data_IF_142240059491
#
_entry.id   IF_142240059491
#
_cell.length_a   1.000
_cell.length_b   1.000
_cell.length_c   1.000
_cell.angle_alpha   90.00
_cell.angle_beta   90.00
_cell.angle_gamma   90.00
#
_symmetry.space_group_name_H-M   'P 1'
#
loop_
_entity.id
_entity.type
_entity.pdbx_description
1 polymer ?
#
# COMPACT_ATOMS: atom_id res chain seq x y z
N UNK A 1 27.75 -18.47 -1.49
CA UNK A 1 26.99 -19.08 -0.25
C UNK A 1 25.26 -19.40 -0.68
N UNK A 2 25.18 -20.78 -0.32
CA UNK A 2 23.79 -20.88 -0.93
C UNK A 2 22.87 -20.21 0.48
N UNK A 3 21.87 -19.45 0.23
CA UNK A 3 21.45 -18.92 0.90
C UNK A 3 20.10 -20.01 0.97
N UNK A 4 19.50 -20.34 1.56
CA UNK A 4 18.44 -21.56 1.79
C UNK A 4 17.23 -20.73 1.33
N UNK A 5 16.04 -21.18 1.06
CA UNK A 5 15.16 -20.35 0.83
C UNK A 5 14.42 -19.85 1.90
N UNK A 6 14.51 -20.91 3.24
CA UNK A 6 13.84 -20.30 4.58
C UNK A 6 14.29 -19.19 5.13
N UNK A 7 15.55 -18.62 5.09
CA UNK A 7 16.17 -17.71 5.58
C UNK A 7 15.69 -16.38 4.62
N UNK A 8 15.49 -16.78 2.64
CA UNK A 8 14.89 -15.49 2.06
C UNK A 8 13.97 -14.76 2.59
N UNK A 9 12.48 -16.08 2.51
CA UNK A 9 11.59 -15.32 3.35
C UNK A 9 11.56 -15.26 4.70
N UNK A 10 12.17 -15.74 5.65
CA UNK A 10 12.22 -14.41 7.36
C UNK A 10 12.81 -13.09 7.11
N UNK A 11 14.15 -13.32 5.95
CA UNK A 11 14.64 -12.04 5.42
C UNK A 11 13.63 -11.02 4.81
N UNK A 12 13.10 -11.42 3.97
CA UNK A 12 11.27 -10.39 3.23
C UNK A 12 10.43 -10.59 4.58
N UNK A 13 9.86 -11.45 5.44
CA UNK A 13 9.55 -10.61 6.23
C UNK A 13 9.68 -9.97 6.96
N UNK A 14 11.20 -9.88 7.66
CA UNK A 14 11.86 -8.88 8.63
C UNK A 14 11.50 -7.33 7.81
N UNK A 15 11.89 -7.55 6.29
CA UNK A 15 11.78 -6.16 5.42
C UNK A 15 10.41 -5.57 5.38
N UNK A 16 9.36 -6.54 5.26
CA UNK A 16 8.05 -5.95 5.56
C UNK A 16 7.95 -5.71 6.49
N UNK A 17 8.47 -6.05 7.88
CA UNK A 17 7.55 -5.81 9.39
C UNK A 17 8.07 -4.28 9.15
N UNK A 18 9.81 -4.03 9.32
CA UNK A 18 10.78 -2.81 9.86
C UNK A 18 10.12 -1.74 8.33
N UNK A 19 9.47 -1.79 7.45
CA UNK A 19 8.86 -0.87 6.48
C UNK A 19 7.10 -0.35 7.08
N UNK A 20 6.61 -1.68 7.69
CA UNK A 20 5.18 -1.78 8.19
C UNK A 20 4.96 -1.17 9.57
N UNK A 21 5.79 -1.50 10.46
CA UNK A 21 5.90 -0.57 11.64
C UNK A 21 6.60 0.64 12.15
N UNK A 22 7.79 0.43 10.99
CA UNK A 22 8.83 1.67 11.28
C UNK A 22 8.40 2.93 10.44
N UNK A 23 9.00 2.23 9.03
CA UNK A 23 9.34 3.39 8.44
C UNK A 23 7.63 4.05 7.57
N UNK A 24 7.11 3.27 7.86
CA UNK A 24 5.65 3.87 7.32
C UNK A 24 5.00 4.78 8.52
N UNK A 25 4.87 4.32 9.99
CA UNK A 25 4.13 5.11 11.00
C UNK A 25 5.25 6.78 11.27
N UNK A 26 6.86 6.40 10.69
CA UNK A 26 7.49 7.42 10.51
C UNK A 26 7.78 8.89 9.50
N UNK A 27 7.01 8.10 7.93
CA UNK A 27 6.68 9.09 7.45
C UNK A 27 5.59 9.91 7.72
N UNK A 28 4.36 9.11 8.23
CA UNK A 28 3.11 9.15 8.76
C UNK A 28 3.42 10.81 9.29
N UNK A 29 4.27 10.68 10.08
CA UNK A 29 5.03 11.23 11.58
C UNK A 29 5.26 12.58 11.19
N UNK A 30 5.89 12.90 9.83
CA UNK A 30 6.08 14.26 9.21
C UNK A 30 5.53 15.45 8.87
N UNK A 31 5.77 16.48 9.39
CA UNK A 31 4.24 17.73 9.22
C UNK A 31 3.77 17.96 7.90
N UNK A 32 4.49 17.12 6.64
CA UNK A 32 3.31 17.82 5.51
C UNK A 32 2.39 16.49 5.18
N UNK A 33 3.16 15.31 5.98
CA UNK A 33 2.10 14.17 5.43
C UNK A 33 1.07 14.05 6.76
N UNK A 34 1.28 14.39 8.00
CA UNK A 34 0.25 14.40 9.06
C UNK A 34 -0.77 15.62 8.71
N UNK A 35 -0.62 17.00 8.39
CA UNK A 35 -1.45 18.08 7.78
C UNK A 35 -2.44 17.78 6.94
N UNK A 36 -1.83 16.69 5.45
CA UNK A 36 -2.62 16.27 4.79
C UNK A 36 -3.71 15.04 5.06
N UNK A 37 -3.27 13.90 6.08
CA UNK A 37 -4.11 13.66 6.59
C UNK A 37 -5.56 14.43 7.25
N UNK A 38 -4.35 14.94 8.34
CA UNK A 38 -5.74 15.74 8.88
C UNK A 38 -6.58 16.37 7.85
N UNK A 39 -6.30 16.97 6.94
CA UNK A 39 -7.03 17.73 5.86
C UNK A 39 -8.29 16.42 5.20
N UNK A 40 -7.33 15.75 4.89
CA UNK A 40 -8.38 14.60 4.36
C UNK A 40 -10.04 14.37 5.75
N UNK A 41 -9.09 13.80 6.45
CA UNK A 41 -10.38 13.51 8.02
C UNK A 41 -11.33 14.66 8.38
N UNK A 42 -10.75 15.91 8.55
CA UNK A 42 -11.60 16.93 8.57
C UNK A 42 -12.44 17.12 7.18
N UNK A 43 -12.45 16.88 5.83
CA UNK A 43 -13.12 16.54 4.88
C UNK A 43 -14.54 15.60 4.46
N UNK A 44 -13.97 14.31 5.67
CA UNK A 44 -14.61 13.09 5.02
C UNK A 44 -14.46 12.30 3.87
N UNK A 45 -12.84 12.50 3.82
CA UNK A 45 -12.05 12.38 2.60
C UNK A 45 -11.94 11.08 3.01
N UNK A 46 -12.27 9.68 2.93
CA UNK A 46 -11.62 8.32 2.63
C UNK A 46 -10.37 8.32 1.64
N UNK A 47 -8.98 8.24 1.24
CA UNK A 47 -8.40 8.39 0.35
C UNK A 47 -8.49 6.76 -0.19
N UNK A 48 -8.79 5.68 0.48
CA UNK A 48 -8.45 4.50 0.49
C UNK A 48 -10.10 3.91 -0.12
N UNK A 49 -10.71 4.54 -0.27
CA UNK A 49 -12.47 4.18 -0.66
C UNK A 49 -11.75 3.62 -2.13
N UNK A 50 -12.26 2.61 -2.50
CA UNK A 50 -12.16 2.48 -4.07
C UNK A 50 -13.01 3.35 -4.78
N UNK A 51 -13.06 4.47 -5.88
CA UNK A 51 -14.18 4.57 -6.48
C UNK A 51 -14.95 3.33 -7.48
N UNK A 52 -16.21 3.53 -7.45
CA UNK A 52 -17.07 2.38 -8.34
C UNK A 52 -17.45 3.57 -9.74
N UNK A 53 -16.85 4.16 -9.42
CA UNK A 53 -16.81 4.92 -10.92
C UNK A 53 -15.57 4.27 -12.23
N UNK A 54 -14.36 3.87 -11.11
CA UNK A 54 -13.34 3.36 -11.37
C UNK A 54 -13.40 1.88 -12.04
N UNK A 55 -14.01 1.16 -11.59
CA UNK A 55 -14.64 -0.02 -11.89
C UNK A 55 -14.95 0.05 -13.35
N UNK A 56 -15.84 0.55 -13.75
CA UNK A 56 -16.05 0.96 -15.54
C UNK A 56 -14.12 0.86 -16.37
N UNK A 57 -14.19 1.52 -15.47
CA UNK A 57 -12.39 1.81 -15.52
C UNK A 57 -11.61 0.75 -16.26
N UNK A 58 -11.53 -0.26 -15.32
CA UNK A 58 -11.13 -1.13 -14.87
C UNK A 58 -11.08 -2.38 -15.91
N UNK A 59 -12.64 -2.46 -16.29
CA UNK A 59 -13.32 -3.29 -17.04
C UNK A 59 -12.35 -4.26 -18.58
N UNK A 60 -11.76 -3.22 -19.35
CA UNK A 60 -10.44 -3.49 -20.31
C UNK A 60 -9.46 -4.22 -19.66
N UNK A 61 -9.14 -3.68 -18.76
CA UNK A 61 -7.70 -4.60 -18.06
C UNK A 61 -7.87 -5.80 -17.27
N UNK A 62 -9.24 -6.16 -16.63
CA UNK A 62 -9.99 -7.12 -16.02
C UNK A 62 -9.81 -8.27 -17.19
N UNK A 63 -10.93 -7.72 -18.97
CA UNK A 63 -10.77 -8.80 -19.41
C UNK A 63 -9.58 -9.39 -20.43
N UNK A 64 -8.58 -8.49 -20.43
CA UNK A 64 -7.19 -8.41 -20.39
C UNK A 64 -6.47 -9.51 -19.93
N UNK A 65 -6.48 -9.73 -18.70
CA UNK A 65 -5.81 -10.58 -17.29
C UNK A 65 -6.94 -11.66 -17.53
N UNK A 66 -7.92 -11.95 -17.59
CA UNK A 66 -8.74 -13.39 -17.98
C UNK A 66 -8.84 -14.16 -19.23
N UNK A 67 -7.65 -12.91 -20.17
CA UNK A 67 -8.13 -14.07 -21.80
C UNK A 67 -6.02 -14.32 -21.78
N UNK A 68 -5.82 -14.86 -20.51
CA UNK A 68 -4.30 -15.50 -20.47
C UNK A 68 -4.25 -16.48 -19.50
#
# INVERSE_FOLDING_TARGET
MIITPRWRLAASIAVIAVVWLVVLPWIANRPTVSERIEWLDDKGIDPSAMYYTELEAMEPIIRKLEQR
#
